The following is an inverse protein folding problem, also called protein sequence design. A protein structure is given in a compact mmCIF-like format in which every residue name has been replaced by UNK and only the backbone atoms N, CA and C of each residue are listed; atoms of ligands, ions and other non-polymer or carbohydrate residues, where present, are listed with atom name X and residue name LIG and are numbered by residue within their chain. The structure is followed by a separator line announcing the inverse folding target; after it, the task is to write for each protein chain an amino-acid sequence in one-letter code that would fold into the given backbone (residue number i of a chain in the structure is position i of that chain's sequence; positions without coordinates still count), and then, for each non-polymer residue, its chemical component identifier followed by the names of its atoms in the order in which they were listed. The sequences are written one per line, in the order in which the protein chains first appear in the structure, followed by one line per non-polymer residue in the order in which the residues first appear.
data_IF_495269689268
#
_entry.id   IF_495269689268
#
_cell.length_a   1.000
_cell.length_b   1.000
_cell.length_c   1.000
_cell.angle_alpha   90.00
_cell.angle_beta   90.00
_cell.angle_gamma   90.00
#
_symmetry.space_group_name_H-M   'P 1'
#
loop_
_entity.id
_entity.type
_entity.pdbx_description
1 polymer ?
#
# COMPACT_ATOMS: atom_id res chain seq x y z
N UNK A 1 2.99 13.36 -13.83
CA UNK A 1 2.16 12.75 -12.43
C UNK A 1 0.65 12.99 -12.78
N UNK A 2 -0.17 12.27 -12.51
CA UNK A 2 -1.50 13.11 -12.20
C UNK A 2 -1.81 12.33 -10.85
N UNK A 3 -1.81 13.38 -9.92
CA UNK A 3 -2.11 12.32 -8.76
C UNK A 3 -3.23 11.91 -8.43
N UNK A 4 -3.64 10.59 -7.31
CA UNK A 4 -4.80 10.16 -6.79
C UNK A 4 -5.45 11.80 -6.60
N UNK A 5 -6.99 11.78 -6.76
CA UNK A 5 -8.00 12.97 -6.48
C UNK A 5 -8.66 11.84 -5.81
N UNK A 6 -8.53 12.19 -4.57
CA UNK A 6 -9.58 11.53 -3.35
C UNK A 6 -10.88 12.63 -3.11
N UNK A 7 -11.69 11.95 -3.36
CA UNK A 7 -13.30 12.26 -3.49
C UNK A 7 -13.97 12.18 -2.08
N UNK A 8 -13.50 11.48 -1.46
CA UNK A 8 -14.10 11.35 0.09
C UNK A 8 -13.00 11.05 1.26
N UNK A 9 -12.77 11.53 2.61
CA UNK A 9 -11.84 11.64 3.63
C UNK A 9 -13.47 11.26 4.93
N UNK A 10 -12.86 9.88 5.68
CA UNK A 10 -13.36 9.26 6.90
C UNK A 10 -12.44 9.99 7.78
N UNK A 11 -12.79 10.33 8.74
CA UNK A 11 -11.97 11.20 10.22
C UNK A 11 -11.98 9.98 10.99
N UNK A 12 -10.62 9.22 11.48
CA UNK A 12 -10.28 8.19 12.39
C UNK A 12 -9.32 8.88 12.86
N UNK A 13 -8.86 9.71 13.07
CA UNK A 13 -7.73 10.57 13.72
C UNK A 13 -8.57 11.59 15.02
N UNK A 14 -9.32 10.79 15.63
CA UNK A 14 -9.73 11.20 17.07
C UNK A 14 -8.65 11.05 17.95
N UNK A 15 -8.95 9.69 18.29
CA UNK A 15 -7.65 9.27 19.11
C UNK A 15 -6.13 8.19 17.98
N UNK A 16 -5.24 8.11 18.84
CA UNK A 16 -4.31 7.07 18.36
C UNK A 16 -4.89 6.17 18.01
N UNK A 17 -4.36 5.24 16.85
CA UNK A 17 -5.21 4.06 16.22
C UNK A 17 -4.69 2.76 16.93
N UNK A 18 -3.31 2.55 17.86
CA UNK A 18 -2.69 1.62 18.55
C UNK A 18 -4.07 1.76 19.91
N UNK A 19 -4.71 2.91 20.32
CA UNK A 19 -5.60 2.94 21.27
C UNK A 19 -6.76 2.15 21.44
N UNK A 20 -7.57 2.47 19.72
CA UNK A 20 -8.13 1.95 19.06
C UNK A 20 -8.26 0.44 18.74
N UNK A 21 -6.99 0.00 18.46
CA UNK A 21 -6.63 -1.33 17.97
C UNK A 21 -7.22 -1.53 16.16
N UNK A 22 -8.38 -1.29 16.30
CA UNK A 22 -8.27 -1.21 14.68
C UNK A 22 -9.65 -0.16 14.17
N UNK A 23 -10.11 0.10 13.11
CA UNK A 23 -10.97 0.75 12.41
C UNK A 23 -11.17 0.28 11.06
N UNK A 24 -12.52 0.12 11.03
CA UNK A 24 -13.34 -0.74 9.65
C UNK A 24 -14.28 0.33 9.12
N UNK A 25 -13.66 0.39 7.60
CA UNK A 25 -15.03 1.66 7.07
C UNK A 25 -14.72 0.47 5.55
N UNK A 26 -16.03 0.71 5.13
CA UNK A 26 -16.72 1.02 3.53
C UNK A 26 -15.98 2.16 2.70
N UNK A 27 -15.40 1.78 1.71
CA UNK A 27 -14.78 2.72 0.75
C UNK A 27 -15.05 2.17 -0.71
N UNK A 28 -15.07 3.02 -1.31
CA UNK A 28 -15.46 3.35 -2.88
C UNK A 28 -13.98 3.95 -3.10
N UNK A 29 -13.96 3.69 -4.35
CA UNK A 29 -12.60 4.04 -5.46
C UNK A 29 -12.44 6.04 -5.50
N UNK A 30 -11.15 6.11 -4.74
CA UNK A 30 -11.07 7.82 -4.23
C UNK A 30 -11.31 7.69 -2.79
N UNK A 31 -11.82 7.11 -2.21
CA UNK A 31 -12.08 6.75 -0.86
C UNK A 31 -10.57 6.96 0.08
N UNK A 32 -10.69 7.63 1.07
CA UNK A 32 -10.16 7.08 1.99
C UNK A 32 -10.30 7.45 3.65
N UNK A 33 -9.48 6.67 4.52
CA UNK A 33 -9.58 7.15 6.06
C UNK A 33 -8.37 7.73 6.40
N UNK A 34 -8.53 8.67 7.27
CA UNK A 34 -7.50 9.63 7.54
C UNK A 34 -7.57 8.75 9.62
N UNK A 35 -6.29 8.51 9.51
CA UNK A 35 -5.86 8.22 11.18
C UNK A 35 -4.61 8.60 11.87
N UNK A 36 -4.75 8.35 13.18
CA UNK A 36 -3.53 8.94 13.64
C UNK A 36 -2.84 7.35 14.19
N UNK A 37 -1.03 7.83 13.81
CA UNK A 37 -0.38 6.83 13.83
C UNK A 37 0.73 7.17 14.82
N UNK A 38 1.64 6.85 15.49
CA UNK A 38 2.62 7.45 16.44
C UNK A 38 2.33 8.69 16.49
N UNK A 39 1.46 9.74 16.68
CA UNK A 39 1.26 11.09 17.17
C UNK A 39 1.20 11.66 15.45
N UNK A 40 1.14 11.14 14.75
CA UNK A 40 1.38 11.85 13.26
C UNK A 40 0.07 11.46 12.33
N UNK A 41 -0.48 12.30 11.63
CA UNK A 41 -1.71 11.99 10.58
C UNK A 41 -1.83 11.14 9.35
N UNK A 42 -2.19 10.07 9.22
CA UNK A 42 -1.83 9.26 7.88
C UNK A 42 -2.98 8.80 6.95
N UNK A 43 -2.92 8.79 6.24
CA UNK A 43 -3.87 8.61 4.83
C UNK A 43 -3.98 6.76 4.61
N UNK A 44 -5.29 6.06 5.12
CA UNK A 44 -5.41 4.44 4.05
C UNK A 44 -6.52 4.92 3.19
N UNK A 45 -6.32 4.36 1.42
CA UNK A 45 -7.57 4.63 0.64
C UNK A 45 -7.39 3.77 -0.82
N UNK A 46 -8.69 3.22 -1.04
CA UNK A 46 -8.88 2.30 -2.16
C UNK A 46 -8.87 3.84 -3.57
N UNK A 47 -7.73 3.62 -3.89
CA UNK A 47 -7.44 4.41 -5.64
C UNK A 47 -8.44 3.93 -6.52
N UNK A 48 -8.53 2.53 -6.30
CA UNK A 48 -9.41 1.47 -7.82
C UNK A 48 -9.63 0.24 -6.76
N UNK A 49 -10.75 -0.17 -7.86
CA UNK A 49 -11.30 -1.37 -7.65
C UNK A 49 -11.84 -1.67 -9.21
N UNK A 50 -10.97 -3.00 -9.52
CA UNK A 50 -11.42 -3.72 -11.04
C UNK A 50 -11.04 -5.17 -10.43
N UNK A 51 -11.81 -5.84 -11.73
CA UNK A 51 -11.51 -7.42 -11.47
C UNK A 51 -11.80 -8.26 -10.10
N UNK A 52 -12.27 -7.79 -9.32
CA UNK A 52 -12.61 -8.36 -8.05
C UNK A 52 -11.36 -7.78 -6.56
N UNK A 53 -10.67 -6.56 -7.07
CA UNK A 53 -9.67 -6.77 -6.20
C UNK A 53 -9.62 -4.83 -6.13
N UNK A 54 -9.47 -4.66 -4.87
CA UNK A 54 -8.86 -3.04 -4.47
C UNK A 54 -7.48 -2.54 -4.31
N UNK A 55 -6.89 -1.72 -4.97
CA UNK A 55 -5.91 -0.81 -4.90
C UNK A 55 -5.85 0.15 -3.82
N UNK A 56 -5.21 -0.43 -2.78
CA UNK A 56 -5.04 -0.04 -1.16
C UNK A 56 -3.88 1.11 -1.78
N UNK A 57 -3.60 2.49 -1.22
CA UNK A 57 -2.82 3.27 -1.14
C UNK A 57 -2.40 3.86 0.19
N UNK A 58 -1.70 3.76 0.57
CA UNK A 58 -1.40 4.30 2.19
C UNK A 58 -0.52 5.69 2.00
N UNK A 59 -1.25 6.62 1.68
CA UNK A 59 -0.31 8.05 1.66
C UNK A 59 0.33 8.63 3.01
N UNK A 60 1.08 8.61 3.37
CA UNK A 60 2.78 9.51 4.05
C UNK A 60 3.69 9.30 3.29
N UNK A 61 4.25 8.04 2.71
CA UNK A 61 5.00 7.96 1.40
C UNK A 61 4.39 6.88 0.53
N UNK A 62 4.24 7.25 -0.56
CA UNK A 62 3.05 6.47 -0.88
C UNK A 62 3.48 4.98 -1.64
N UNK A 63 2.44 4.26 -0.62
CA UNK A 63 2.96 2.72 -0.98
C UNK A 63 1.33 1.93 -1.45
N UNK A 64 1.66 1.39 -2.34
CA UNK A 64 0.52 0.70 -3.17
C UNK A 64 0.76 -1.00 -2.76
N UNK A 65 -0.88 -1.27 -2.79
CA UNK A 65 -0.80 -3.09 -2.70
C UNK A 65 -2.19 -3.22 -3.67
N UNK A 66 -2.14 -3.93 -4.12
CA UNK A 66 -3.21 -4.75 -4.60
C UNK A 66 -4.17 -5.72 -3.97
N UNK A 67 -5.00 -5.80 -3.39
CA UNK A 67 -5.57 -6.97 -2.68
C UNK A 67 -6.92 -7.43 -3.01
N UNK A 68 -7.10 -8.36 -3.14
CA UNK A 68 -8.69 -8.93 -3.35
C UNK A 68 -9.36 -8.95 -1.69
N UNK A 69 -10.32 -9.76 -2.17
CA UNK A 69 -11.16 -10.19 -0.92
C UNK A 69 -10.50 -10.92 -0.06
N UNK A 70 -10.74 -10.35 1.62
CA UNK A 70 -9.67 -11.99 2.50
C UNK A 70 -8.00 -11.64 2.58
N UNK A 71 -7.59 -10.38 1.51
CA UNK A 71 -6.07 -10.48 1.55
C UNK A 71 -6.13 -9.16 2.41
N UNK A 72 -4.74 -9.42 3.36
CA UNK A 72 -4.52 -8.59 3.71
C UNK A 72 -3.06 -7.88 3.66
N UNK A 73 -2.52 -6.95 3.62
CA UNK A 73 -0.95 -6.29 3.37
C UNK A 73 -0.65 -5.10 4.45
N UNK A 74 0.60 -5.36 4.92
CA UNK A 74 1.36 -4.24 6.24
C UNK A 74 2.22 -3.34 5.19
N UNK A 75 1.98 -2.71 6.24
CA UNK A 75 2.43 -1.46 5.76
C UNK A 75 3.16 -0.36 6.77
N UNK A 76 4.48 0.25 6.16
CA UNK A 76 5.55 0.83 7.63
C UNK A 76 4.95 2.45 7.17
N UNK A 77 4.35 2.62 7.70
CA UNK A 77 4.16 4.46 7.63
C UNK A 77 4.52 5.38 8.01
N UNK A 78 6.00 5.02 9.31
CA UNK A 78 6.75 5.65 10.26
C UNK A 78 8.05 6.10 9.38
N UNK A 79 8.41 4.79 8.43
CA UNK A 79 10.15 4.32 7.96
C UNK A 79 10.82 4.46 9.04
N UNK A 80 10.28 3.48 10.03
CA UNK A 80 11.51 3.19 11.14
C UNK A 80 12.15 1.91 10.64
N UNK A 81 11.22 1.11 9.79
CA UNK A 81 11.71 -0.57 9.41
C UNK A 81 10.87 -1.51 10.41
N UNK A 82 9.62 -0.92 10.81
CA UNK A 82 9.04 -1.73 11.73
C UNK A 82 7.11 -1.45 11.21
N UNK A 83 6.62 -2.59 10.41
CA UNK A 83 5.51 -2.59 10.12
C UNK A 83 4.05 -1.62 10.83
N UNK A 84 3.70 -0.59 11.06
CA UNK A 84 2.57 -0.12 11.80
C UNK A 84 1.20 -0.43 11.54
N UNK A 85 0.98 -1.29 10.52
CA UNK A 85 -0.33 -1.25 9.83
C UNK A 85 -0.79 -2.62 9.32
N UNK A 86 -2.12 -3.60 9.50
CA UNK A 86 -2.48 -3.79 8.85
C UNK A 86 -3.60 -3.80 7.99
N UNK A 87 -3.62 -3.54 6.81
CA UNK A 87 -4.91 -3.03 5.75
C UNK A 87 -5.40 -4.56 5.57
N UNK A 88 -6.54 -5.05 5.63
CA UNK A 88 -7.29 -6.37 5.34
C UNK A 88 -8.17 -5.72 4.34
N UNK A 89 -9.02 -5.84 3.07
CA UNK A 89 -9.92 -6.06 2.35
C UNK A 89 -11.00 -7.17 3.08
N UNK A 90 -11.74 -7.16 3.87
CA UNK A 90 -12.50 -8.44 4.09
C UNK A 90 -13.49 -8.48 3.35
N UNK A 91 -13.95 -7.72 2.51
CA UNK A 91 -15.15 -8.06 1.19
C UNK A 91 -15.02 -6.67 -0.07
N UNK A 92 -15.65 -7.31 -1.03
CA UNK A 92 -15.82 -6.24 -2.04
C UNK A 92 -16.86 -6.78 -2.58
N UNK A 93 -18.09 -5.61 -2.62
CA UNK A 93 -19.19 -5.46 -3.07
C UNK A 93 -19.44 -4.58 -4.11
N UNK A 94 -19.49 -4.99 -5.11
CA UNK A 94 -19.73 -3.96 -6.05
C UNK A 94 -18.66 -2.78 -6.44
N UNK A 95 -18.87 -1.79 -6.19
CA UNK A 95 -17.85 -0.70 -6.44
C UNK A 95 -17.59 0.09 -5.20
N UNK A 96 -17.29 -1.14 -3.84
CA UNK A 96 -17.16 -0.86 -2.32
C UNK A 96 -16.30 -1.92 -2.22
N UNK A 97 -15.11 -1.87 -1.09
CA UNK A 97 -14.06 -2.28 -0.40
C UNK A 97 -14.98 -2.38 1.51
N UNK A 98 -14.86 -3.27 1.61
CA UNK A 98 -15.17 -3.42 2.78
C UNK A 98 -13.56 -3.58 3.83
N UNK A 99 -12.65 -2.28 4.24
CA UNK A 99 -11.29 -2.22 4.63
C UNK A 99 -11.59 -2.19 5.97
N UNK A 100 -10.56 -3.27 6.39
CA UNK A 100 -10.36 -2.78 7.84
C UNK A 100 -8.52 -2.73 8.70
N UNK A 101 -8.46 -1.80 8.71
CA UNK A 101 -7.15 -0.83 9.62
C UNK A 101 -6.93 -1.30 10.82
N UNK A 102 -5.88 -1.85 10.96
CA UNK A 102 -5.08 -2.32 12.51
C UNK A 102 -3.13 -1.89 12.69
N UNK A 103 -3.83 -1.29 13.32
CA UNK A 103 -2.34 -1.15 14.71
C UNK A 103 -1.58 -2.30 14.82
N UNK A 104 -0.70 -2.49 14.18
CA UNK A 104 0.62 -3.33 14.15
C UNK A 104 2.05 -2.76 14.63
N UNK A 105 2.96 -3.76 15.69
CA UNK A 105 4.16 -3.29 15.85
C UNK A 105 5.37 -4.46 15.53
N UNK A 106 5.52 -4.79 13.83
CA UNK A 106 6.45 -6.37 13.76
C UNK A 106 7.46 -5.82 13.19
N UNK A 107 8.43 -5.99 13.48
CA UNK A 107 9.69 -5.63 12.59
C UNK A 107 9.63 -6.03 11.11
N UNK A 108 10.01 -5.49 10.16
CA UNK A 108 10.38 -5.76 9.62
C UNK A 108 11.71 -6.97 8.92
N UNK A 109 10.98 -8.66 9.12
CA UNK A 109 11.69 -9.52 8.83
C UNK A 109 12.01 -9.44 7.29
N UNK A 110 12.79 -9.84 6.48
CA UNK A 110 13.10 -10.62 5.53
C UNK A 110 12.70 -11.89 5.30
N UNK A 111 11.44 -12.44 5.78
CA UNK A 111 11.06 -13.62 5.36
C UNK A 111 9.83 -13.62 4.11
N UNK A 112 10.15 -13.70 3.04
CA UNK A 112 9.75 -14.87 1.95
C UNK A 112 8.14 -13.79 1.35
N UNK A 113 7.97 -13.08 0.65
CA UNK A 113 6.93 -13.56 -0.34
C UNK A 113 6.50 -14.45 -0.80
N UNK A 114 5.99 -15.45 -0.33
CA UNK A 114 5.71 -16.57 -0.81
C UNK A 114 3.90 -16.19 -1.30
N UNK A 115 3.84 -16.24 -2.37
CA UNK A 115 3.05 -17.18 -3.34
C UNK A 115 1.53 -16.75 -2.86
N UNK A 116 0.59 -15.84 -3.47
CA UNK A 116 -0.96 -16.30 -3.75
C UNK A 116 -0.69 -16.46 -5.41
N UNK A 117 -0.77 -18.14 -5.46
CA UNK A 117 -0.90 -18.73 -6.81
C UNK A 117 -1.82 -18.10 -8.10
N UNK A 118 -1.57 -17.79 -8.84
CA UNK A 118 -2.03 -18.25 -10.46
C UNK A 118 -3.17 -19.49 -10.14
N UNK A 119 -4.26 -19.66 -10.11
CA UNK A 119 -4.88 -20.60 -10.78
C UNK A 119 -5.62 -20.16 -12.25
N UNK A 120 -4.88 -20.23 -13.33
CA UNK A 120 -5.68 -20.22 -14.45
C UNK A 120 -5.31 -20.90 -15.22
N UNK A 121 -6.91 -21.91 -14.93
CA UNK A 121 -6.87 -23.20 -15.73
C UNK A 121 -7.27 -22.78 -17.46
N UNK A 122 -5.92 -23.12 -18.16
CA UNK A 122 -6.52 -23.01 -20.04
C UNK A 122 -7.59 -23.69 -20.06
N UNK A 123 -8.22 -23.05 -21.17
CA UNK A 123 -8.56 -23.49 -22.46
C UNK A 123 -8.92 -22.62 -23.78
N UNK A 124 -7.87 -22.78 -24.71
CA UNK A 124 -8.40 -22.65 -26.02
C UNK A 124 -8.61 -20.85 -26.66
N UNK A 125 -7.62 -20.97 -27.86
CA UNK A 125 -7.74 -20.45 -29.08
C UNK A 125 -7.03 -19.27 -29.67
N UNK A 126 -5.79 -19.40 -29.91
CA UNK A 126 -4.66 -18.79 -31.30
C UNK A 126 -5.23 -17.49 -31.53
N UNK A 127 -4.25 -16.51 -31.72
CA UNK A 127 -3.32 -15.89 -33.18
C UNK A 127 -4.01 -14.54 -33.24
N UNK A 128 -3.32 -13.12 -32.97
CA UNK A 128 -3.00 -12.15 -33.66
C UNK A 128 -2.98 -10.88 -33.47
N UNK A 129 -1.58 -10.22 -33.68
CA UNK A 129 -1.71 -9.02 -33.29
C UNK A 129 -0.50 -8.73 -32.92
N UNK A 130 0.53 -8.20 -33.85
CA UNK A 130 1.78 -7.27 -32.78
C UNK A 130 1.47 -6.04 -32.63
N UNK A 131 2.33 -5.85 -31.11
CA UNK A 131 2.22 -4.72 -30.82
C UNK A 131 3.37 -4.31 -29.50
N UNK A 132 4.70 -3.74 -29.99
CA UNK A 132 5.49 -3.34 -29.60
C UNK A 132 5.19 -2.27 -28.48
N UNK A 133 5.09 -2.79 -27.31
CA UNK A 133 5.57 -1.53 -26.14
C UNK A 133 6.39 -2.31 -25.00
N UNK A 134 7.70 -1.41 -24.98
CA UNK A 134 8.66 -1.70 -24.36
C UNK A 134 8.34 -0.85 -22.84
N UNK A 135 6.91 -0.86 -22.13
CA UNK A 135 6.58 -0.61 -21.03
C UNK A 135 8.02 -1.45 -20.08
N UNK A 136 8.62 -0.87 -19.25
CA UNK A 136 9.67 -1.32 -18.60
C UNK A 136 8.87 -1.77 -17.31
N UNK A 137 8.26 -2.32 -17.38
CA UNK A 137 7.44 -2.91 -15.85
C UNK A 137 8.49 -3.37 -14.95
N UNK A 138 9.28 -2.66 -14.12
CA UNK A 138 9.73 -3.14 -13.13
C UNK A 138 9.26 -4.01 -12.06
N UNK A 139 9.68 -5.07 -12.53
CA UNK A 139 9.43 -6.67 -11.42
C UNK A 139 8.81 -5.88 -9.86
N UNK A 140 8.16 -6.43 -9.33
CA UNK A 140 8.46 -6.00 -7.76
C UNK A 140 9.28 -5.95 -6.72
N UNK A 141 10.41 -6.36 -7.20
CA UNK A 141 11.33 -5.97 -6.65
C UNK A 141 12.54 -4.18 -7.07
N UNK A 142 12.12 -4.60 -8.20
CA UNK A 142 12.80 -2.88 -8.44
C UNK A 142 12.51 -1.47 -8.13
N UNK A 143 11.38 -1.55 -7.55
CA UNK A 143 11.01 -0.37 -6.80
C UNK A 143 11.41 -0.38 -5.51
N UNK A 144 11.68 -1.47 -4.64
CA UNK A 144 12.42 -1.59 -3.18
C UNK A 144 14.41 -1.26 -3.04
N UNK A 145 14.69 -1.52 -5.11
CA UNK A 145 16.00 -1.25 -4.88
C UNK A 145 15.83 0.47 -4.99
N UNK A 146 14.85 1.13 -5.32
CA UNK A 146 14.71 2.51 -5.78
C UNK A 146 15.07 3.50 -4.23
N UNK A 147 13.76 2.56 -3.56
CA UNK A 147 13.64 3.13 -2.21
C UNK A 147 15.06 2.93 -1.01
N UNK A 148 15.39 1.58 -1.05
CA UNK A 148 17.12 1.62 -0.73
C UNK A 148 18.25 2.65 -1.06
N UNK A 149 18.39 2.65 -2.39
CA UNK A 149 18.91 3.87 -2.91
C UNK A 149 18.78 5.08 -2.93
N UNK A 150 17.41 5.51 -2.56
CA UNK A 150 17.02 7.15 -1.92
C UNK A 150 17.30 6.95 -0.33
N UNK A 151 17.22 6.43 0.60
CA UNK A 151 17.70 6.22 1.78
C UNK A 151 18.87 6.67 1.98
N UNK A 152 20.06 5.54 1.16
CA UNK A 152 21.30 5.86 1.20
C UNK A 152 21.99 6.85 0.85
N UNK A 153 21.02 7.26 0.22
CA UNK A 153 21.94 8.93 -0.30
C UNK A 153 20.89 9.90 0.95
N UNK A 154 19.73 10.09 1.35
CA UNK A 154 20.21 10.56 2.57
C UNK A 154 20.41 10.92 3.43
N UNK A 155 21.06 9.29 4.17
CA UNK A 155 21.96 8.96 4.99
C UNK A 155 23.66 9.63 5.07
N UNK A 156 23.80 9.76 3.51
CA UNK A 156 25.17 9.96 3.07
C UNK A 156 24.78 11.44 3.47
N UNK A 157 23.99 11.99 2.84
CA UNK A 157 23.53 13.57 3.16
C UNK A 157 23.60 14.09 4.35
N UNK A 158 22.96 13.41 4.85
CA UNK A 158 23.09 13.95 6.44
C UNK A 158 24.47 13.55 7.06
N UNK A 159 25.02 12.40 7.19
CA UNK A 159 26.25 12.73 7.66
C UNK A 159 27.59 13.69 6.90
N UNK A 160 27.31 13.89 5.43
CA UNK A 160 28.28 14.94 5.46
C UNK A 160 27.91 16.31 5.78
N UNK A 161 26.45 16.60 6.13
CA UNK A 161 25.87 17.67 7.00
C UNK A 161 26.52 18.11 7.95
N UNK A 162 26.87 16.83 9.10
CA UNK A 162 27.24 16.54 10.33
C UNK A 162 28.78 16.29 10.04
N UNK A 163 29.31 16.13 9.32
CA UNK A 163 30.91 15.71 9.25
C UNK A 163 31.40 17.19 8.69
N UNK A 164 30.57 18.52 8.69
CA UNK A 164 31.09 19.77 8.03
C UNK A 164 30.53 20.63 9.00
N UNK A 165 30.20 20.54 10.12
CA UNK A 165 30.34 21.22 10.81
C UNK A 165 31.28 20.53 12.62
#
# INVERSE_FOLDING_TARGET
GGGTTWTKTYSENDQELSLKGSVTQELSANHRIRLMVSGETHHVGVKSISGGKATIEVASTPQEKELAAGESGKFDVTGDGTYDLLVTVQTIEGSKANVRVEYIQEEVTEETQGSGTEDGQEEGGLLGGLGNNEGTGLSNGAWIAIVIAIVIIIALVVFFVRRNK
#
